data_IF_541024153164
#
_entry.id   IF_541024153164
#
_cell.length_a   1.000
_cell.length_b   1.000
_cell.length_c   1.000
_cell.angle_alpha   90.00
_cell.angle_beta   90.00
_cell.angle_gamma   90.00
#
_symmetry.space_group_name_H-M   'P 1'
#
loop_
_entity.id
_entity.type
_entity.pdbx_description
1 polymer ?
#
# COMPACT_ATOMS: atom_id res chain seq x y z
N UNK A 1 -26.26 -37.59 -11.42
CA UNK A 1 -25.50 -38.36 -10.36
C UNK A 1 -23.76 -37.83 -10.61
N UNK A 2 -22.94 -36.73 -10.49
CA UNK A 2 -23.60 -35.28 -9.93
C UNK A 2 -22.45 -34.91 -10.61
N UNK A 3 -23.76 -34.08 -10.96
CA UNK A 3 -22.93 -32.64 -12.00
C UNK A 3 -22.24 -31.70 -10.78
N UNK A 4 -20.97 -31.41 -10.89
CA UNK A 4 -20.28 -30.00 -10.29
C UNK A 4 -18.85 -29.52 -11.43
N UNK A 5 -18.99 -28.33 -11.24
CA UNK A 5 -18.41 -27.91 -12.81
C UNK A 5 -17.63 -26.70 -12.41
N UNK A 6 -16.33 -27.54 -11.76
CA UNK A 6 -15.25 -26.20 -12.43
C UNK A 6 -14.35 -26.78 -13.35
N UNK A 7 -15.04 -26.14 -13.98
CA UNK A 7 -14.17 -26.04 -15.82
C UNK A 7 -12.67 -25.68 -15.74
N UNK A 8 -11.96 -26.35 -15.70
CA UNK A 8 -10.25 -25.81 -15.32
C UNK A 8 -10.05 -25.22 -17.40
N UNK A 9 -10.95 -24.88 -17.89
CA UNK A 9 -10.62 -24.30 -18.80
C UNK A 9 -10.72 -22.60 -18.99
N UNK A 10 -11.45 -22.03 -17.80
CA UNK A 10 -11.90 -20.68 -17.90
C UNK A 10 -10.49 -19.91 -17.25
N UNK A 11 -9.60 -20.01 -17.16
CA UNK A 11 -8.25 -18.59 -16.89
C UNK A 11 -7.38 -18.70 -17.52
N UNK A 12 -7.63 -18.74 -18.95
CA UNK A 12 -6.76 -18.13 -19.90
C UNK A 12 -7.43 -17.50 -20.86
N UNK A 13 -7.39 -15.94 -20.89
CA UNK A 13 -8.11 -15.27 -22.14
C UNK A 13 -7.23 -15.66 -22.93
N UNK A 14 -7.44 -15.96 -24.45
CA UNK A 14 -6.89 -16.44 -25.24
C UNK A 14 -6.90 -15.68 -26.47
N UNK A 15 -7.58 -14.41 -25.71
CA UNK A 15 -7.48 -13.15 -26.34
C UNK A 15 -6.23 -12.94 -26.40
N UNK A 16 -5.97 -11.97 -27.46
CA UNK A 16 -4.88 -10.98 -28.00
C UNK A 16 -4.76 -9.94 -26.65
N UNK A 17 -6.14 -9.60 -26.53
CA UNK A 17 -6.31 -8.38 -25.40
C UNK A 17 -6.18 -8.45 -24.28
N UNK A 18 -6.17 -9.89 -23.84
CA UNK A 18 -6.02 -10.33 -22.35
C UNK A 18 -4.33 -10.73 -21.89
N UNK A 19 -3.36 -11.26 -23.05
CA UNK A 19 -1.79 -11.22 -23.08
C UNK A 19 -1.72 -9.94 -22.72
N UNK A 20 -2.50 -9.12 -24.08
CA UNK A 20 -1.53 -7.43 -23.54
C UNK A 20 -1.52 -6.91 -22.08
N UNK A 21 -2.73 -6.89 -21.84
CA UNK A 21 -3.17 -6.56 -20.23
C UNK A 21 -2.83 -7.65 -19.45
N UNK A 22 -2.54 -8.37 -19.09
CA UNK A 22 -1.41 -9.19 -18.66
C UNK A 22 0.09 -9.11 -18.59
N UNK A 23 0.78 -8.42 -19.60
CA UNK A 23 1.89 -8.29 -19.77
C UNK A 23 2.48 -6.92 -19.23
N UNK A 24 1.13 -5.79 -19.53
CA UNK A 24 1.46 -4.34 -18.60
C UNK A 24 0.85 -4.43 -17.19
N UNK A 25 0.36 -5.61 -17.10
CA UNK A 25 0.17 -5.52 -15.52
C UNK A 25 1.36 -6.30 -14.53
N UNK A 26 1.74 -7.49 -15.13
CA UNK A 26 2.89 -7.84 -15.07
C UNK A 26 4.10 -6.75 -15.02
N UNK A 27 4.23 -6.33 -15.90
CA UNK A 27 5.49 -4.52 -16.23
C UNK A 27 5.06 -4.18 -14.74
N UNK A 28 4.16 -3.77 -14.36
CA UNK A 28 3.69 -2.46 -13.20
C UNK A 28 3.84 -3.27 -12.15
N UNK A 29 3.43 -4.48 -11.99
CA UNK A 29 3.62 -5.55 -10.85
C UNK A 29 5.60 -5.34 -10.78
N UNK A 30 6.62 -5.62 -11.57
CA UNK A 30 7.95 -5.34 -11.02
C UNK A 30 8.31 -4.27 -10.85
N UNK A 31 7.56 -2.99 -11.85
CA UNK A 31 8.25 -1.78 -11.11
C UNK A 31 7.72 -1.41 -9.94
N UNK A 32 6.41 -1.92 -9.09
CA UNK A 32 5.96 -1.93 -7.73
C UNK A 32 6.59 -2.46 -6.66
N UNK A 33 7.12 -3.18 -7.28
CA UNK A 33 8.76 -4.38 -5.83
C UNK A 33 9.66 -3.78 -6.08
N UNK A 34 9.73 -3.08 -7.67
CA UNK A 34 11.68 -2.43 -7.12
C UNK A 34 11.32 -0.91 -6.81
N UNK A 35 9.96 -0.53 -6.44
CA UNK A 35 9.60 0.93 -5.57
C UNK A 35 9.88 0.65 -4.33
N UNK A 36 9.25 -0.37 -3.74
CA UNK A 36 9.23 -0.77 -2.74
C UNK A 36 10.84 -1.19 -2.13
N UNK A 37 11.65 -2.25 -2.56
CA UNK A 37 12.25 -2.03 -2.44
C UNK A 37 13.67 -0.89 -1.81
N UNK A 38 13.47 -0.28 -2.84
CA UNK A 38 14.18 1.09 -2.74
C UNK A 38 13.87 2.16 -1.63
N UNK A 39 12.43 2.33 -1.33
CA UNK A 39 12.12 2.27 -0.13
C UNK A 39 12.40 2.16 1.22
N UNK A 40 12.09 0.84 1.29
CA UNK A 40 12.55 0.11 2.33
C UNK A 40 14.59 0.53 2.41
N UNK A 41 15.01 0.40 1.31
CA UNK A 41 16.53 0.85 1.08
C UNK A 41 16.58 2.53 1.99
N UNK A 42 16.09 3.50 1.33
CA UNK A 42 15.78 4.44 1.96
C UNK A 42 16.00 4.95 4.06
N UNK A 43 14.24 4.08 4.13
CA UNK A 43 14.15 3.91 5.20
C UNK A 43 15.11 3.06 6.18
N UNK A 44 15.99 2.41 6.18
CA UNK A 44 17.25 1.37 6.51
C UNK A 44 17.95 2.45 6.77
N UNK A 45 18.47 3.40 5.39
CA UNK A 45 19.24 4.53 5.72
C UNK A 45 18.88 5.44 6.74
N UNK A 46 17.76 6.06 6.96
CA UNK A 46 17.46 6.99 7.64
C UNK A 46 17.49 6.74 9.10
N UNK A 47 17.01 5.27 9.77
CA UNK A 47 16.94 4.74 10.89
C UNK A 47 18.69 4.54 10.98
N UNK A 48 19.73 4.43 10.00
CA UNK A 48 20.93 3.85 10.28
C UNK A 48 22.11 5.43 10.56
N UNK A 49 21.22 6.56 10.56
CA UNK A 49 21.93 7.62 10.63
C UNK A 49 21.42 8.33 11.66
N UNK A 50 19.95 8.25 11.83
CA UNK A 50 19.36 8.52 13.38
C UNK A 50 20.04 7.90 14.72
N UNK A 51 20.40 6.05 14.26
CA UNK A 51 21.11 5.68 15.57
C UNK A 51 22.58 6.15 15.41
N UNK A 52 23.27 6.47 14.19
CA UNK A 52 24.80 6.32 14.55
C UNK A 52 25.24 8.07 14.12
N UNK A 53 24.57 9.25 14.05
CA UNK A 53 24.73 10.56 13.76
C UNK A 53 24.10 11.36 14.56
N UNK A 54 22.89 10.76 14.97
CA UNK A 54 21.57 11.62 15.35
C UNK A 54 21.06 12.99 14.42
N UNK A 55 20.93 12.85 13.22
CA UNK A 55 20.95 13.54 12.06
C UNK A 55 20.07 12.91 11.22
N UNK A 56 18.44 12.74 11.10
CA UNK A 56 17.57 12.30 10.35
C UNK A 56 17.75 13.02 9.23
N UNK A 57 17.66 12.35 7.72
CA UNK A 57 17.16 12.46 6.83
C UNK A 57 15.77 13.43 7.11
N UNK A 58 15.52 14.57 6.92
CA UNK A 58 14.65 15.42 6.59
C UNK A 58 13.67 15.02 5.80
N UNK A 59 12.25 14.71 5.83
CA UNK A 59 11.47 14.46 4.42
C UNK A 59 11.25 12.96 4.40
N UNK A 60 12.13 12.03 5.28
CA UNK A 60 11.96 10.74 4.50
C UNK A 60 10.61 10.03 4.80
N UNK A 61 9.39 10.46 5.90
CA UNK A 61 8.61 10.28 5.90
C UNK A 61 7.50 10.84 4.88
N UNK A 62 7.72 11.63 4.29
CA UNK A 62 7.14 12.53 2.84
C UNK A 62 7.49 11.40 1.39
N UNK A 63 8.85 11.14 1.24
CA UNK A 63 9.29 10.36 0.54
C UNK A 63 8.66 8.68 0.80
N UNK A 64 8.62 8.31 1.79
CA UNK A 64 8.07 7.19 2.07
C UNK A 64 6.57 7.11 1.78
N UNK A 65 5.93 8.15 2.29
CA UNK A 65 4.06 7.84 1.52
C UNK A 65 3.93 7.58 0.30
N UNK A 66 4.76 8.62 -0.24
CA UNK A 66 4.34 9.41 -2.01
C UNK A 66 5.02 7.87 -2.64
N UNK A 67 6.23 7.47 -2.26
CA UNK A 67 6.40 5.67 -2.41
C UNK A 67 5.94 4.73 -2.32
N UNK A 68 4.99 4.16 -1.09
CA UNK A 68 4.14 3.58 -0.68
C UNK A 68 3.18 3.51 -1.65
N UNK A 69 2.87 4.94 -1.72
CA UNK A 69 1.42 4.89 -2.90
C UNK A 69 1.64 4.45 -4.42
N UNK A 70 2.63 4.91 -4.78
CA UNK A 70 2.75 4.47 -6.18
C UNK A 70 3.20 3.04 -6.21
N UNK A 71 4.11 2.22 -5.04
CA UNK A 71 4.11 0.58 -4.95
C UNK A 71 2.26 0.19 -4.96
N UNK A 72 1.95 0.58 -4.20
CA UNK A 72 0.19 0.26 -3.85
C UNK A 72 -0.32 -0.26 -5.46
N UNK A 73 -0.35 1.20 -6.00
CA UNK A 73 -1.25 1.64 -7.32
C UNK A 73 -0.98 0.78 -8.38
N UNK A 74 0.85 0.37 -8.40
CA UNK A 74 1.40 -0.50 -9.32
C UNK A 74 0.88 -1.93 -9.15
N UNK A 75 0.47 -2.81 -8.00
CA UNK A 75 -0.20 -4.00 -7.62
C UNK A 75 -1.11 -4.34 -7.68
N UNK A 76 -2.10 -3.04 -7.99
CA UNK A 76 -3.65 -3.10 -8.46
C UNK A 76 -3.94 -3.79 -9.91
N UNK A 77 -2.89 -3.52 -10.72
CA UNK A 77 -3.87 -4.35 -11.70
C UNK A 77 -3.24 -5.21 -11.86
N UNK A 78 -2.46 -6.18 -11.58
CA UNK A 78 -2.16 -7.93 -11.49
C UNK A 78 -3.27 -8.19 -10.00
N UNK A 79 -3.36 -7.36 -9.37
CA UNK A 79 -5.05 -8.18 -8.32
C UNK A 79 -5.66 -8.12 -8.98
N UNK A 80 -5.79 -7.75 -9.77
CA UNK A 80 -7.54 -7.66 -10.61
C UNK A 80 -7.52 -8.55 -11.69
N UNK A 81 -6.71 -8.76 -12.30
CA UNK A 81 -6.25 -9.91 -13.41
C UNK A 81 -6.29 -11.12 -12.65
N UNK A 82 -5.86 -11.43 -11.92
CA UNK A 82 -6.25 -12.56 -10.95
C UNK A 82 -6.78 -13.06 -10.24
N UNK A 83 -8.35 -12.14 -10.45
CA UNK A 83 -9.50 -12.24 -9.61
C UNK A 83 -8.77 -12.59 -8.07
N UNK A 84 -8.03 -12.33 -7.75
CA UNK A 84 -7.90 -12.67 -6.22
C UNK A 84 -7.69 -10.90 -5.64
N UNK A 85 -8.42 -10.39 -6.20
CA UNK A 85 -9.24 -9.26 -5.38
C UNK A 85 -9.98 -9.88 -4.29
N UNK A 86 -9.05 -9.91 -3.47
CA UNK A 86 -10.12 -10.24 -2.42
C UNK A 86 -10.99 -8.98 -1.74
N UNK A 87 -11.84 -9.17 -2.52
CA UNK A 87 -12.92 -7.85 -1.92
C UNK A 87 -13.48 -8.27 -0.58
N UNK A 88 -13.05 -9.10 0.10
CA UNK A 88 -13.26 -9.34 1.61
C UNK A 88 -12.36 -10.09 2.76
N UNK A 89 -11.06 -10.39 2.49
CA UNK A 89 -10.35 -11.21 3.26
C UNK A 89 -9.07 -10.88 4.25
N UNK A 90 -9.20 -9.29 4.69
CA UNK A 90 -8.70 -8.82 5.79
C UNK A 90 -9.75 -8.52 6.68
N UNK A 91 -9.85 -6.81 6.36
CA UNK A 91 -10.78 -6.10 7.17
C UNK A 91 -11.37 -4.81 6.84
N UNK A 92 -12.47 -5.58 6.17
CA UNK A 92 -14.06 -4.40 6.38
C UNK A 92 -14.93 -5.70 6.58
N UNK A 93 -14.87 -6.86 7.17
CA UNK A 93 -15.46 -7.86 7.91
C UNK A 93 -15.58 -7.67 9.25
N UNK A 94 -15.39 -6.50 9.88
CA UNK A 94 -15.39 -6.31 11.16
C UNK A 94 -15.63 -5.14 11.92
N UNK A 95 -15.46 -3.43 10.71
CA UNK A 95 -15.51 -2.27 11.22
C UNK A 95 -16.14 -1.48 10.27
N UNK A 96 -17.27 -0.46 10.89
CA UNK A 96 -18.21 0.02 10.18
C UNK A 96 -17.52 1.27 9.76
N UNK A 97 -18.13 2.20 8.93
CA UNK A 97 -17.83 3.37 8.64
C UNK A 97 -17.57 4.62 9.33
N UNK A 98 -17.95 4.27 10.93
CA UNK A 98 -17.80 4.86 12.01
C UNK A 98 -16.63 5.23 12.97
N UNK A 99 -16.18 3.83 12.42
CA UNK A 99 -14.58 3.35 13.11
C UNK A 99 -13.55 4.25 12.50
N UNK A 100 -13.85 4.10 11.26
CA UNK A 100 -12.71 4.99 10.27
C UNK A 100 -12.98 6.73 10.70
N UNK A 101 -13.79 7.07 10.65
CA UNK A 101 -13.86 8.16 11.41
C UNK A 101 -13.55 8.53 12.88
N UNK A 102 -14.09 7.76 13.55
CA UNK A 102 -13.59 7.58 15.04
C UNK A 102 -12.01 7.73 15.11
N UNK A 103 -11.06 6.74 13.85
CA UNK A 103 -9.99 6.75 14.18
C UNK A 103 -9.04 7.64 13.33
N UNK A 104 -9.98 8.83 12.15
CA UNK A 104 -9.60 9.45 11.92
C UNK A 104 -9.21 11.25 12.66
N UNK A 105 -10.46 11.39 13.32
CA UNK A 105 -10.60 12.10 14.52
C UNK A 105 -9.91 12.16 15.73
N UNK A 106 -9.61 10.71 15.80
CA UNK A 106 -8.30 10.25 16.81
C UNK A 106 -6.90 11.12 16.90
N UNK A 107 -6.70 10.64 15.35
CA UNK A 107 -5.54 10.91 14.64
C UNK A 107 -5.20 12.71 14.53
N UNK A 108 -6.29 13.08 14.35
CA UNK A 108 -6.48 14.77 14.40
C UNK A 108 -6.03 15.42 15.59
N UNK A 109 -6.78 14.73 16.83
CA UNK A 109 -6.65 14.62 17.90
C UNK A 109 -5.14 15.18 18.33
N UNK A 110 -4.62 13.98 18.80
CA UNK A 110 -3.69 13.17 18.47
C UNK A 110 -2.47 14.84 18.11
N UNK A 111 -2.19 14.51 17.10
CA UNK A 111 -1.49 15.71 16.02
C UNK A 111 -2.25 17.21 16.59
N UNK A 112 -2.97 17.45 17.00
CA UNK A 112 -3.32 18.60 17.10
C UNK A 112 -2.81 18.91 19.22
N UNK A 113 -3.14 17.80 20.04
CA UNK A 113 -2.27 17.85 21.01
C UNK A 113 -0.58 17.83 21.06
N UNK A 114 -0.13 17.22 20.06
CA UNK A 114 1.30 16.92 19.95
C UNK A 114 2.06 18.39 19.08
N UNK A 115 1.33 19.26 18.09
CA UNK A 115 1.15 20.45 17.74
C UNK A 115 1.23 21.42 18.45
N UNK A 116 0.34 21.19 19.10
CA UNK A 116 0.05 22.59 20.37
C UNK A 116 1.14 22.30 21.51
N UNK A 117 1.58 21.04 22.01
CA UNK A 117 2.31 21.35 23.17
C UNK A 117 3.82 21.43 22.45
N UNK A 118 4.06 21.33 21.07
CA UNK A 118 5.36 21.81 20.81
C UNK A 118 5.49 23.49 20.90
N UNK A 119 4.17 23.95 20.06
CA UNK A 119 4.16 25.53 20.47
C UNK A 119 4.41 25.85 21.59
N UNK A 120 4.29 25.23 22.54
CA UNK A 120 4.28 25.76 24.16
C UNK A 120 5.80 25.74 24.63
N UNK A 121 5.90 24.59 24.08
CA UNK A 121 7.52 24.29 24.62
C UNK A 121 8.60 25.68 23.63
N UNK A 122 8.05 26.15 22.50
CA UNK A 122 8.81 27.09 21.91
C UNK A 122 8.53 28.41 21.67
N UNK A 123 7.48 28.93 22.43
CA UNK A 123 7.43 30.00 23.01
C UNK A 123 7.86 29.83 24.79
#
# INVERSE_FOLDING_TARGET
MKTNPFNESQIRPNDKFGRFLLYLSTLLSIVGGCVLILIVIINVFSIVGRVIFSSPLLGDFELVEMGCAIAIFSFLPICHFKNGNVIVDFFSSRFPIYIKQILDIFSNLIFLMVSGFFTFRMI
#
